data_IF_995966569458
#
_entry.id   IF_995966569458
#
_cell.length_a   1.000
_cell.length_b   1.000
_cell.length_c   1.000
_cell.angle_alpha   90.00
_cell.angle_beta   90.00
_cell.angle_gamma   90.00
#
_symmetry.space_group_name_H-M   'P 1'
#
loop_
_entity.id
_entity.type
_entity.pdbx_description
1 polymer ?
#
# COMPACT_ATOMS: atom_id res chain seq x y z
N UNK A 1 -2.39 3.47 -10.26
CA UNK A 1 -4.06 3.97 -9.67
C UNK A 1 -4.83 3.92 -10.44
N UNK A 2 -4.52 5.47 -10.56
CA UNK A 2 -5.50 6.05 -11.58
C UNK A 2 -5.90 6.21 -13.02
N UNK A 3 -4.64 6.09 -13.53
CA UNK A 3 -4.24 5.91 -14.70
C UNK A 3 -4.67 4.26 -15.38
N UNK A 4 -4.01 3.80 -14.24
CA UNK A 4 -4.67 2.03 -14.81
C UNK A 4 -5.95 0.76 -14.59
N UNK A 5 -6.74 1.76 -13.82
CA UNK A 5 -7.89 1.32 -12.81
C UNK A 5 -9.15 2.77 -13.30
N UNK A 6 -9.37 2.23 -14.46
CA UNK A 6 -10.63 3.06 -15.11
C UNK A 6 -11.91 3.61 -14.21
N UNK A 7 -12.19 2.33 -13.11
CA UNK A 7 -13.39 2.67 -12.53
C UNK A 7 -13.19 3.17 -11.18
N UNK A 8 -11.97 4.27 -10.98
CA UNK A 8 -11.41 4.99 -10.30
C UNK A 8 -12.04 6.47 -10.52
N UNK A 9 -12.86 6.99 -9.83
CA UNK A 9 -13.52 8.18 -10.86
C UNK A 9 -12.88 9.40 -10.51
N UNK A 10 -11.02 9.34 -9.23
CA UNK A 10 -10.85 10.70 -8.71
C UNK A 10 -10.00 9.86 -7.72
N UNK A 11 -8.56 11.23 -8.04
CA UNK A 11 -7.36 10.89 -6.84
C UNK A 11 -7.59 12.73 -6.20
N UNK A 12 -7.14 12.08 -4.76
CA UNK A 12 -6.47 13.04 -4.10
C UNK A 12 -5.20 12.93 -3.42
N UNK A 13 -4.38 14.78 -3.60
CA UNK A 13 -3.20 14.22 -3.28
C UNK A 13 -3.24 14.92 -1.84
N UNK A 14 -2.59 14.54 -0.87
CA UNK A 14 -2.96 15.26 0.60
C UNK A 14 -0.90 15.22 1.01
N UNK A 15 -0.73 16.64 1.10
CA UNK A 15 0.85 16.71 1.71
C UNK A 15 0.67 18.09 1.97
N UNK A 16 1.95 18.58 2.90
CA UNK A 16 1.77 19.50 3.57
C UNK A 16 2.83 20.54 2.72
N UNK A 17 3.01 20.63 1.90
CA UNK A 17 3.47 21.24 0.71
C UNK A 17 3.63 20.59 -0.83
N UNK A 18 3.23 21.46 -1.78
CA UNK A 18 2.86 20.78 -3.36
C UNK A 18 4.46 20.92 -3.71
N UNK A 19 5.22 20.32 -4.40
CA UNK A 19 6.22 20.15 -5.32
C UNK A 19 6.39 20.44 -6.29
N UNK A 20 7.48 21.44 -6.67
CA UNK A 20 7.54 22.22 -7.76
C UNK A 20 7.36 21.10 -9.34
N UNK A 21 7.96 20.16 -9.02
CA UNK A 21 8.05 18.45 -9.88
C UNK A 21 6.32 18.33 -10.44
N UNK A 22 5.38 18.59 -9.29
CA UNK A 22 3.99 18.33 -9.05
C UNK A 22 3.06 18.77 -10.82
N UNK A 23 3.12 19.93 -11.27
CA UNK A 23 2.29 19.79 -12.80
C UNK A 23 3.41 19.79 -14.22
N UNK A 24 4.85 19.43 -13.70
CA UNK A 24 5.61 19.27 -14.84
C UNK A 24 5.24 17.22 -14.87
N UNK A 25 4.93 16.77 -13.78
CA UNK A 25 4.96 15.18 -13.83
C UNK A 25 3.57 14.57 -14.08
N UNK A 26 2.18 15.67 -14.07
CA UNK A 26 1.13 15.33 -13.90
C UNK A 26 0.82 15.53 -15.43
N UNK A 27 1.52 17.03 -15.71
CA UNK A 27 1.37 17.02 -17.59
C UNK A 27 1.99 16.12 -18.56
N UNK A 28 3.51 15.41 -18.04
CA UNK A 28 3.54 14.35 -18.94
C UNK A 28 2.64 13.07 -18.67
N UNK A 29 2.45 12.89 -17.85
CA UNK A 29 1.42 11.39 -17.42
C UNK A 29 0.22 11.86 -18.39
N UNK A 30 -0.66 13.10 -17.82
CA UNK A 30 -2.07 13.31 -18.84
C UNK A 30 -1.38 13.10 -20.72
N UNK A 31 -0.64 13.43 -20.90
CA UNK A 31 -0.05 13.36 -22.31
C UNK A 31 0.50 11.80 -23.05
N UNK A 32 1.26 11.24 -21.84
CA UNK A 32 1.43 9.56 -22.26
C UNK A 32 0.39 8.86 -21.73
N UNK A 33 -1.09 9.66 -21.24
CA UNK A 33 -2.22 8.25 -20.96
C UNK A 33 -3.42 9.88 -21.24
N UNK A 34 -3.66 9.89 -22.63
CA UNK A 34 -4.70 11.47 -22.63
C UNK A 34 -6.21 10.31 -22.77
N UNK A 35 -6.36 9.43 -22.99
CA UNK A 35 -7.81 8.97 -22.22
C UNK A 35 -8.19 8.99 -21.20
N UNK A 36 -7.14 8.74 -19.85
CA UNK A 36 -7.17 9.09 -18.62
C UNK A 36 -7.97 10.31 -17.97
N UNK A 37 -7.88 11.25 -18.62
CA UNK A 37 -8.37 12.84 -18.70
C UNK A 37 -7.72 13.26 -17.32
N UNK A 38 -6.61 12.77 -16.73
CA UNK A 38 -5.88 13.07 -16.02
C UNK A 38 -5.96 14.46 -14.97
N UNK A 39 -6.27 15.38 -15.60
CA UNK A 39 -6.00 16.44 -14.95
C UNK A 39 -7.20 17.09 -14.36
N UNK A 40 -8.38 16.57 -15.06
CA UNK A 40 -10.24 16.41 -14.41
C UNK A 40 -10.26 15.65 -12.96
N UNK A 41 -9.23 14.35 -12.98
CA UNK A 41 -10.04 13.38 -11.91
C UNK A 41 -8.96 13.76 -10.47
N UNK A 42 -7.83 14.17 -10.90
CA UNK A 42 -6.49 14.38 -10.05
C UNK A 42 -6.47 15.85 -9.30
N UNK A 43 -6.51 16.01 -7.99
CA UNK A 43 -6.94 16.94 -7.13
C UNK A 43 -5.63 17.01 -6.33
N UNK A 44 -4.44 17.98 -6.32
CA UNK A 44 -3.80 18.41 -5.12
C UNK A 44 -4.31 19.47 -3.98
N UNK A 45 -3.97 19.02 -2.58
CA UNK A 45 -4.75 19.40 -1.16
C UNK A 45 -3.32 19.81 -0.19
N UNK A 46 -2.56 20.93 -0.19
CA UNK A 46 -1.99 21.30 0.53
C UNK A 46 -2.26 21.24 1.75
N UNK A 47 -2.49 20.32 2.99
CA UNK A 47 -3.06 19.92 4.02
C UNK A 47 -2.57 19.27 4.68
N UNK A 48 -2.67 18.54 6.20
CA UNK A 48 -1.53 17.37 6.74
C UNK A 48 -3.08 16.09 6.30
N UNK A 49 -2.75 15.16 6.19
CA UNK A 49 -3.26 13.99 6.13
C UNK A 49 -4.07 13.45 7.32
N UNK A 50 -4.18 13.93 8.48
CA UNK A 50 -4.16 14.11 9.57
C UNK A 50 -6.40 14.62 9.21
N UNK A 51 -6.08 16.23 8.32
CA UNK A 51 -7.04 16.39 8.38
C UNK A 51 -8.07 16.00 7.46
N UNK A 52 -8.22 14.37 6.74
CA UNK A 52 -8.56 13.73 5.29
C UNK A 52 -9.74 13.12 5.96
N UNK A 53 -10.79 13.40 5.43
CA UNK A 53 -12.26 12.57 5.59
C UNK A 53 -12.16 11.27 5.23
N UNK A 54 -11.72 10.49 4.62
CA UNK A 54 -12.18 9.39 3.65
C UNK A 54 -13.17 8.37 4.55
N UNK A 55 -13.74 8.01 3.07
CA UNK A 55 -14.95 7.03 3.58
C UNK A 55 -14.19 5.58 2.86
N UNK A 56 -15.82 4.67 3.40
CA UNK A 56 -15.59 3.54 3.16
C UNK A 56 -15.62 3.11 1.53
N UNK A 57 -15.28 4.14 0.81
CA UNK A 57 -15.22 4.05 -0.41
C UNK A 57 -14.66 4.53 -0.79
N UNK A 58 -13.00 5.33 -0.41
CA UNK A 58 -11.92 6.29 -0.41
C UNK A 58 -11.22 4.83 -0.38
N UNK A 59 -9.99 4.66 -1.05
CA UNK A 59 -8.96 3.99 -0.87
C UNK A 59 -7.50 4.97 -0.73
N UNK A 60 -7.05 4.64 0.53
CA UNK A 60 -6.06 4.82 1.14
C UNK A 60 -4.73 4.89 0.37
N UNK A 61 -3.64 5.33 -0.32
CA UNK A 61 -2.53 4.86 -0.32
C UNK A 61 -1.64 5.75 -0.14
N UNK A 62 -0.35 4.96 0.49
CA UNK A 62 0.79 6.42 0.91
C UNK A 62 2.07 5.43 0.36
N UNK A 63 2.63 5.76 -0.27
CA UNK A 63 3.91 5.32 -0.84
C UNK A 63 5.39 6.30 0.15
N UNK A 64 6.46 5.65 0.62
CA UNK A 64 7.03 6.01 1.67
C UNK A 64 6.54 6.09 3.04
N UNK A 65 5.45 6.77 3.01
CA UNK A 65 5.38 7.27 4.25
C UNK A 65 6.11 6.49 5.48
N UNK A 66 6.93 7.69 5.97
CA UNK A 66 7.99 7.51 6.40
C UNK A 66 7.98 8.50 7.83
N UNK A 67 8.31 7.90 9.11
CA UNK A 67 8.32 8.55 10.53
C UNK A 67 6.47 7.76 10.87
N UNK A 68 6.10 8.29 11.10
CA UNK A 68 4.78 7.60 11.98
C UNK A 68 3.49 8.09 10.96
N UNK A 69 3.64 8.49 9.69
CA UNK A 69 2.81 8.71 8.46
C UNK A 69 2.12 7.20 8.38
N UNK A 70 2.74 6.30 8.60
CA UNK A 70 2.38 4.58 8.02
C UNK A 70 1.11 4.24 9.32
N UNK A 71 1.02 4.69 10.33
CA UNK A 71 0.76 4.58 11.69
C UNK A 71 -0.37 5.56 11.39
N UNK A 72 -0.67 6.79 11.29
CA UNK A 72 -1.38 7.85 10.88
C UNK A 72 -2.32 7.65 9.73
N UNK A 73 -1.97 6.72 8.51
CA UNK A 73 -2.53 6.38 7.33
C UNK A 73 -3.74 4.97 7.82
N UNK A 74 -2.95 4.01 8.14
CA UNK A 74 -3.45 2.73 9.49
C UNK A 74 -4.33 3.26 10.10
N UNK A 75 -4.46 3.87 10.95
CA UNK A 75 -5.61 4.67 11.86
C UNK A 75 -6.52 5.30 11.09
N UNK A 76 -6.28 6.16 9.96
CA UNK A 76 -7.02 6.92 9.47
C UNK A 76 -8.18 5.72 8.61
N UNK A 77 -7.28 5.05 8.30
CA UNK A 77 -8.17 3.47 7.45
C UNK A 77 -8.89 2.82 8.08
N UNK A 78 -8.69 1.85 9.36
CA UNK A 78 -9.39 1.75 10.26
C UNK A 78 -10.69 2.51 10.73
N UNK A 79 -10.75 3.77 11.06
CA UNK A 79 -11.64 4.73 11.59
C UNK A 79 -12.61 4.74 10.62
N UNK A 80 -12.21 5.07 9.03
CA UNK A 80 -13.40 5.31 8.12
C UNK A 80 -13.61 3.64 7.46
N UNK A 81 -12.85 2.66 8.04
CA UNK A 81 -13.18 1.15 7.19
C UNK A 81 -12.73 1.33 6.13
N UNK A 82 -11.91 2.04 5.39
CA UNK A 82 -11.21 2.18 3.89
C UNK A 82 -10.15 1.70 3.87
N UNK A 83 -10.45 1.13 2.32
CA UNK A 83 -9.24 0.34 1.49
C UNK A 83 -8.22 0.75 2.08
N UNK A 84 -6.73 0.40 2.60
CA UNK A 84 -5.64 0.76 2.56
C UNK A 84 -4.47 0.74 1.55
N UNK A 85 -3.18 0.82 1.15
CA UNK A 85 -2.07 0.20 0.76
C UNK A 85 -0.50 1.27 1.05
N UNK A 86 0.17 0.62 2.10
CA UNK A 86 1.07 1.56 2.86
C UNK A 86 2.47 0.58 2.35
N UNK A 87 3.47 1.68 1.90
CA UNK A 87 4.62 1.24 1.52
C UNK A 87 5.64 1.86 2.76
N UNK A 88 5.80 1.08 3.62
CA UNK A 88 7.11 1.78 4.59
C UNK A 88 8.31 1.72 4.43
N UNK A 89 8.72 3.00 4.33
CA UNK A 89 10.07 3.12 4.15
C UNK A 89 10.96 3.05 5.59
N UNK A 90 10.89 3.75 6.45
CA UNK A 90 11.52 3.67 7.91
C UNK A 90 10.79 4.01 8.81
N UNK A 91 11.84 3.19 10.09
CA UNK A 91 10.76 3.07 11.45
C UNK A 91 11.10 4.36 12.18
N UNK A 92 10.60 5.24 12.63
CA UNK A 92 11.10 5.99 13.69
C UNK A 92 10.83 5.94 14.96
N UNK A 93 11.49 6.00 15.90
CA UNK A 93 11.45 5.44 17.50
C UNK A 93 11.04 3.68 18.15
N UNK A 94 11.82 3.21 17.77
CA UNK A 94 12.40 2.32 17.77
C UNK A 94 12.14 1.32 19.56
N UNK A 95 12.32 2.33 19.94
CA UNK A 95 12.25 2.00 21.52
C UNK A 95 11.14 1.08 22.12
N UNK A 96 9.85 0.97 21.83
CA UNK A 96 8.54 0.33 22.16
C UNK A 96 8.64 -0.67 20.99
N UNK A 97 9.27 -0.81 19.77
CA UNK A 97 9.27 -1.88 18.62
C UNK A 97 10.15 -2.79 19.71
N UNK A 98 11.23 -2.78 20.51
CA UNK A 98 12.58 -3.17 20.63
C UNK A 98 11.87 -3.92 21.97
N UNK A 99 11.28 -3.63 22.81
CA UNK A 99 10.05 -3.82 23.65
C UNK A 99 9.39 -5.26 23.28
N UNK A 100 8.68 -4.60 22.39
CA UNK A 100 7.63 -5.82 21.63
C UNK A 100 8.28 -6.51 20.97
N UNK A 101 9.48 -6.71 20.38
CA UNK A 101 10.19 -7.61 19.63
C UNK A 101 10.66 -8.86 21.05
N UNK A 102 11.22 -8.02 21.62
CA UNK A 102 11.85 -8.84 22.55
C UNK A 102 10.66 -10.18 23.52
N UNK A 103 9.15 -9.46 23.80
CA UNK A 103 8.12 -10.03 24.44
C UNK A 103 7.72 -10.96 22.99
N UNK A 104 7.43 -10.67 21.82
CA UNK A 104 7.31 -11.52 21.32
C UNK A 104 8.49 -13.10 20.66
N UNK A 105 10.09 -12.58 20.93
CA UNK A 105 11.12 -13.41 20.84
C UNK A 105 10.74 -14.20 22.06
N UNK A 106 10.63 -13.89 23.74
CA UNK A 106 10.46 -14.98 24.81
C UNK A 106 8.78 -15.48 24.54
N UNK A 107 8.10 -15.33 23.59
CA UNK A 107 6.75 -15.97 23.23
C UNK A 107 7.24 -16.86 22.78
N UNK A 108 7.55 -16.75 21.60
CA UNK A 108 8.60 -18.21 20.57
C UNK A 108 9.06 -18.93 21.14
N UNK A 109 9.76 -18.52 21.96
CA UNK A 109 11.02 -19.11 22.45
C UNK A 109 10.27 -20.42 23.66
N UNK A 110 9.00 -20.19 24.27
CA UNK A 110 8.68 -20.77 25.06
C UNK A 110 7.78 -22.24 24.16
N UNK A 111 7.19 -21.94 23.04
CA UNK A 111 6.50 -22.75 21.98
C UNK A 111 7.70 -23.70 21.45
N UNK A 112 8.90 -23.94 21.97
CA UNK A 112 9.31 -25.27 22.15
C UNK A 112 9.50 -26.16 21.00
N UNK A 113 9.85 -25.20 19.64
CA UNK A 113 10.57 -26.14 18.58
C UNK A 113 11.66 -26.63 18.70
N UNK A 114 11.99 -28.23 19.10
CA UNK A 114 13.11 -28.89 19.40
C UNK A 114 14.15 -28.77 17.66
N UNK A 115 14.12 -27.70 17.12
CA UNK A 115 15.60 -27.24 15.87
C UNK A 115 16.06 -26.08 16.00
N UNK A 116 16.58 -25.79 15.03
CA UNK A 116 17.14 -23.90 15.07
C UNK A 116 16.05 -23.48 15.02
N UNK A 117 16.14 -23.09 16.24
CA UNK A 117 14.81 -21.63 16.40
C UNK A 117 14.80 -20.72 15.50
N UNK A 118 13.22 -19.93 15.80
CA UNK A 118 12.93 -19.00 14.68
C UNK A 118 13.99 -18.03 14.73
N UNK A 119 14.04 -17.01 13.83
CA UNK A 119 15.25 -16.41 13.63
C UNK A 119 14.64 -15.38 14.97
N UNK A 120 15.13 -14.80 15.45
CA UNK A 120 15.30 -13.56 16.39
C UNK A 120 14.54 -12.29 15.62
N UNK A 121 12.93 -11.73 15.89
CA UNK A 121 12.09 -11.09 15.68
C UNK A 121 12.83 -9.75 15.45
N UNK A 122 13.38 -9.05 14.84
CA UNK A 122 13.92 -7.37 14.32
C UNK A 122 12.73 -6.43 14.74
N UNK A 123 13.22 -5.49 15.60
CA UNK A 123 12.36 -4.60 15.78
C UNK A 123 11.40 -3.63 14.58
N UNK A 124 11.65 -4.16 13.23
CA UNK A 124 10.85 -3.36 12.39
C UNK A 124 9.90 -4.62 12.26
N UNK A 125 10.60 -5.91 12.12
CA UNK A 125 9.27 -6.74 12.18
C UNK A 125 7.95 -6.79 12.56
N UNK A 126 8.44 -6.44 14.37
CA UNK A 126 7.72 -6.23 15.38
C UNK A 126 6.71 -5.33 15.54
N UNK A 127 6.87 -4.07 14.47
CA UNK A 127 6.45 -3.05 13.80
C UNK A 127 5.31 -3.05 12.86
N UNK A 128 5.85 -3.87 12.00
CA UNK A 128 5.10 -4.05 10.95
C UNK A 128 3.76 -5.37 11.41
N UNK A 129 3.98 -6.15 12.07
CA UNK A 129 3.20 -7.17 12.92
C UNK A 129 2.28 -6.49 13.69
N UNK A 130 2.46 -5.27 14.53
CA UNK A 130 1.85 -4.55 15.54
C UNK A 130 0.72 -3.39 14.20
N UNK A 131 0.97 -3.53 13.07
CA UNK A 131 0.28 -2.66 11.64
C UNK A 131 -0.75 -3.97 11.10
N UNK A 132 -0.06 -4.70 11.19
CA UNK A 132 -1.28 -5.62 10.59
C UNK A 132 -2.31 -5.87 11.46
N UNK A 133 -1.85 -6.23 12.63
CA UNK A 133 -2.33 -6.48 13.46
C UNK A 133 -3.56 -5.38 13.68
N UNK A 134 -3.51 -4.16 13.81
CA UNK A 134 -4.28 -2.96 14.21
C UNK A 134 -5.54 -3.34 13.24
N UNK A 135 -4.91 -3.60 11.60
CA UNK A 135 -5.68 -4.15 10.85
C UNK A 135 -6.70 -4.83 10.89
N UNK A 136 -6.29 -5.45 10.93
CA UNK A 136 -7.10 -7.06 11.52
C UNK A 136 -8.01 -6.74 12.66
N UNK A 137 -7.28 -6.72 14.03
CA UNK A 137 -8.81 -6.13 14.93
C UNK A 137 -9.86 -4.91 14.15
N UNK A 138 -9.60 -4.23 13.42
CA UNK A 138 -10.47 -3.22 12.65
C UNK A 138 -11.37 -4.22 11.25
N UNK A 139 -11.09 -5.11 11.55
CA UNK A 139 -11.79 -6.42 10.79
C UNK A 139 -11.62 -6.01 9.23
N UNK A 140 -10.27 -6.35 8.77
CA UNK A 140 -9.65 -5.91 7.70
C UNK A 140 -9.22 -7.39 7.27
N UNK A 141 -9.26 -7.72 6.21
CA UNK A 141 -8.18 -8.77 5.47
C UNK A 141 -7.01 -8.50 5.03
N UNK A 142 -5.59 -8.95 5.87
CA UNK A 142 -4.49 -8.15 5.84
C UNK A 142 -3.40 -8.97 4.91
N UNK A 143 -3.02 -8.28 4.07
CA UNK A 143 -1.87 -8.76 3.13
C UNK A 143 -0.62 -7.73 3.23
N UNK A 144 0.45 -8.79 3.94
CA UNK A 144 1.74 -8.26 3.40
C UNK A 144 2.66 -8.65 2.52
N UNK A 145 3.05 -7.93 1.09
CA UNK A 145 4.10 -8.62 -0.01
C UNK A 145 5.67 -7.78 0.22
N UNK A 146 6.58 -8.70 0.42
CA UNK A 146 7.58 -8.37 -0.11
C UNK A 146 8.18 -7.62 -1.66
N UNK A 147 8.50 -6.75 -1.75
CA UNK A 147 9.13 -5.42 -2.67
C UNK A 147 10.40 -5.78 -3.00
N UNK A 148 11.31 -5.07 -4.15
CA UNK A 148 12.52 -5.73 -4.30
C UNK A 148 13.27 -3.91 -3.66
N UNK A 149 14.34 -4.32 -2.55
CA UNK A 149 14.39 -3.74 -1.79
C UNK A 149 15.42 -2.38 -2.17
N UNK A 150 15.37 -2.03 -3.47
CA UNK A 150 15.51 -1.16 -4.51
C UNK A 150 15.04 -0.10 -4.39
N UNK A 151 13.52 -0.55 -4.11
CA UNK A 151 12.04 0.68 -4.18
C UNK A 151 11.96 0.48 -2.51
N UNK A 152 12.08 0.10 -1.27
CA UNK A 152 12.23 0.73 -0.09
C UNK A 152 13.26 -0.31 0.90
N UNK A 153 13.86 0.23 1.48
CA UNK A 153 14.80 -0.88 2.57
C UNK A 153 14.01 -1.83 3.54
N UNK A 154 12.62 -1.74 3.83
CA UNK A 154 11.81 -2.62 4.23
C UNK A 154 11.40 -3.48 3.13
N UNK A 155 11.04 -3.08 2.08
CA UNK A 155 10.90 -3.60 1.07
C UNK A 155 9.35 -4.89 1.34
N UNK A 156 8.76 -4.22 1.66
CA UNK A 156 7.36 -4.54 1.90
C UNK A 156 6.53 -3.70 1.92
N UNK A 157 5.09 -3.88 1.19
CA UNK A 157 4.10 -3.78 0.73
C UNK A 157 2.79 -3.84 2.10
N UNK A 158 2.34 -3.03 2.55
CA UNK A 158 1.07 -3.43 3.89
C UNK A 158 -0.43 -2.94 3.12
N UNK A 159 -1.01 -4.27 2.71
CA UNK A 159 -2.45 -3.81 2.26
C UNK A 159 -3.94 -4.23 2.71
N UNK A 160 -4.72 -3.47 3.42
CA UNK A 160 -5.92 -3.87 3.98
C UNK A 160 -7.00 -3.61 2.88
N UNK A 161 -7.92 -4.57 2.74
CA UNK A 161 -9.13 -4.86 2.10
C UNK A 161 -10.40 -4.71 3.45
N UNK A 162 -11.39 -4.25 3.11
CA UNK A 162 -12.60 -4.60 4.06
C UNK A 162 -13.52 -5.45 3.14
N UNK A 163 -14.23 -6.31 4.02
CA UNK A 163 -14.61 -7.24 3.61
C UNK A 163 -15.87 -7.01 2.73
N UNK A 164 -16.82 -5.92 2.32
CA UNK A 164 -17.46 -5.55 1.69
C UNK A 164 -16.75 -5.51 0.46
N UNK A 165 -15.30 -4.58 0.11
CA UNK A 165 -14.46 -3.88 -0.88
C UNK A 165 -14.40 -5.27 -1.68
N UNK A 166 -14.05 -6.61 -0.85
CA UNK A 166 -13.62 -7.77 -1.35
C UNK A 166 -14.78 -8.40 -2.21
N UNK A 167 -15.86 -8.38 -1.43
CA UNK A 167 -16.98 -8.93 -2.11
C UNK A 167 -16.82 -7.91 -3.47
N UNK A 168 -17.29 -6.90 -3.34
CA UNK A 168 -17.19 -6.17 -4.42
C UNK A 168 -16.10 -6.11 -5.95
N UNK A 169 -15.06 -6.75 -5.04
CA UNK A 169 -14.19 -7.20 -6.23
C UNK A 169 -14.19 -8.82 -6.03
N UNK A 170 -14.98 -9.75 -5.61
CA UNK A 170 -14.90 -10.98 -5.85
C UNK A 170 -16.43 -11.72 -6.68
N UNK A 171 -17.23 -10.40 -6.53
CA UNK A 171 -18.40 -10.61 -7.08
C UNK A 171 -18.60 -10.18 -8.76
N UNK A 172 -17.81 -10.43 -9.47
CA UNK A 172 -17.17 -10.37 -10.71
C UNK A 172 -16.98 -11.10 -11.72
N UNK A 173 -16.99 -12.43 -10.83
CA UNK A 173 -16.18 -13.71 -11.39
C UNK A 173 -17.67 -15.35 -11.43
N UNK A 174 -18.43 -14.49 -11.55
CA UNK A 174 -19.84 -15.79 -12.30
C UNK A 174 -20.58 -15.06 -13.14
N UNK A 175 -19.95 -15.68 -14.07
CA UNK A 175 -20.71 -16.40 -15.83
C UNK A 175 -20.94 -14.47 -16.52
N UNK A 176 -19.34 -14.79 -17.22
CA UNK A 176 -19.45 -14.81 -19.04
C UNK A 176 -18.10 -15.58 -19.79
N UNK A 177 -18.51 -16.98 -20.10
CA UNK A 177 -17.92 -17.70 -21.35
C UNK A 177 -17.88 -16.46 -22.31
N UNK A 178 -16.91 -15.78 -22.59
CA UNK A 178 -16.95 -14.76 -23.72
C UNK A 178 -16.55 -13.35 -23.28
N UNK A 179 -15.57 -13.27 -22.82
CA UNK A 179 -15.39 -11.97 -22.52
C UNK A 179 -13.94 -11.88 -21.36
N UNK A 180 -12.94 -12.61 -21.83
CA UNK A 180 -11.93 -12.53 -20.51
C UNK A 180 -11.72 -10.65 -19.89
N UNK A 181 -12.04 -10.69 -18.79
CA UNK A 181 -11.80 -9.47 -17.60
C UNK A 181 -10.08 -9.45 -18.14
N UNK A 182 -9.58 -8.29 -18.79
CA UNK A 182 -8.10 -8.38 -18.97
C UNK A 182 -7.40 -8.40 -17.57
N UNK A 183 -6.65 -9.62 -16.94
CA UNK A 183 -5.95 -9.81 -15.64
C UNK A 183 -5.18 -8.56 -15.96
N UNK A 184 -4.81 -8.65 -14.64
CA UNK A 184 -3.00 -8.03 -14.45
C UNK A 184 -1.94 -7.95 -15.43
N UNK A 185 -2.09 -9.34 -16.56
CA UNK A 185 -0.84 -9.75 -17.24
C UNK A 185 -1.35 -9.09 -19.17
N UNK A 186 -2.78 -9.18 -18.95
CA UNK A 186 -3.35 -7.91 -20.38
C UNK A 186 -2.97 -6.71 -19.90
N UNK A 187 -3.12 -5.88 -18.66
CA UNK A 187 -3.06 -4.58 -18.56
C UNK A 187 -1.47 -4.04 -18.11
N UNK A 188 -0.60 -5.36 -18.02
CA UNK A 188 1.18 -5.36 -18.48
C UNK A 188 1.34 -5.36 -19.82
N UNK A 189 0.39 -6.37 -20.69
CA UNK A 189 0.79 -6.05 -22.07
C UNK A 189 -0.10 -4.72 -22.76
N UNK A 190 -0.73 -4.69 -22.15
CA UNK A 190 -0.77 -2.72 -22.79
C UNK A 190 -0.54 -1.38 -22.19
N UNK A 191 0.94 -1.71 -21.20
CA UNK A 191 1.60 -0.44 -20.46
C UNK A 191 2.84 -0.63 -21.94
N UNK A 192 3.28 0.84 -22.17
CA UNK A 192 3.66 0.89 -23.55
C UNK A 192 5.64 0.77 -22.77
N UNK A 193 6.41 -0.14 -23.12
CA UNK A 193 7.76 -0.70 -23.53
C UNK A 193 8.28 0.56 -22.24
N UNK A 194 8.63 0.46 -20.77
CA UNK A 194 9.25 1.40 -20.12
C UNK A 194 10.59 1.59 -20.64
N UNK A 195 10.78 3.15 -21.26
CA UNK A 195 12.22 3.14 -21.40
C UNK A 195 13.73 2.92 -20.91
N UNK A 196 12.83 2.47 -19.20
CA UNK A 196 13.95 2.34 -17.88
C UNK A 196 14.13 0.64 -18.43
N UNK A 197 15.31 0.18 -18.91
CA UNK A 197 15.53 -1.81 -18.97
C UNK A 197 15.45 -2.09 -17.51
N UNK A 198 14.81 -2.83 -16.80
CA UNK A 198 14.63 -3.40 -15.30
C UNK A 198 16.25 -4.17 -15.51
N UNK A 199 17.02 -3.88 -15.37
CA UNK A 199 18.14 -4.22 -14.94
C UNK A 199 17.68 -5.83 -14.25
N UNK A 200 17.93 -7.02 -15.26
CA UNK A 200 18.11 -8.29 -14.57
C UNK A 200 19.42 -8.66 -13.71
N UNK A 201 18.91 -8.37 -12.43
CA UNK A 201 20.36 -8.88 -12.35
C UNK A 201 20.32 -10.54 -12.36
N UNK A 202 21.42 -11.00 -12.79
CA UNK A 202 21.30 -12.38 -13.10
C UNK A 202 21.93 -13.87 -12.07
N UNK A 203 21.09 -14.52 -12.01
CA UNK A 203 21.40 -15.64 -11.32
C UNK A 203 22.69 -15.93 -10.49
#
# INVERSE_FOLDING_TARGET
MLILNPRLSSAVVVDRRKPDSHERLVSSLANAFPASRLHARLRYVEASIADATPTPCTALVSVHACGDLSDLVLKLAAEARSPVAVVPCCHQGLSKARAFAERLNAALADEGTGGSGPSPICPSVAMDVARLELLRRAGFHVHARTIPREITPKNRVIVGAVAAAAAAAAGDDKDDEDGASPGWRSVADTIPASPWKWHVVGS
#
